data_IF_039642089000
#
_entry.id   IF_039642089000
#
_cell.length_a   1.000
_cell.length_b   1.000
_cell.length_c   1.000
_cell.angle_alpha   90.00
_cell.angle_beta   90.00
_cell.angle_gamma   90.00
#
_symmetry.space_group_name_H-M   'P 1'
#
loop_
_entity.id
_entity.type
_entity.pdbx_description
1 polymer ?
#
# COMPACT_ATOMS: atom_id res chain seq x y z
N UNK A 1 18.30 0.81 24.53
CA UNK A 1 17.76 0.00 23.67
C UNK A 1 16.25 0.18 23.54
N UNK A 2 14.88 0.17 23.80
CA UNK A 2 13.79 0.36 24.05
C UNK A 2 13.37 1.94 23.52
N UNK A 3 14.27 2.99 23.90
CA UNK A 3 14.32 4.25 23.22
C UNK A 3 14.62 4.30 21.94
N UNK A 4 15.50 3.46 21.73
CA UNK A 4 16.21 3.62 20.23
C UNK A 4 15.08 3.32 19.45
N UNK A 5 14.49 1.88 19.55
CA UNK A 5 13.83 1.40 18.97
C UNK A 5 12.35 2.14 18.36
N UNK A 6 11.97 2.50 19.88
CA UNK A 6 10.62 3.32 19.59
C UNK A 6 10.98 4.71 18.49
N UNK A 7 12.31 5.57 19.10
CA UNK A 7 13.13 6.59 18.28
C UNK A 7 12.84 6.07 16.24
N UNK A 8 13.34 5.27 16.00
CA UNK A 8 13.38 4.76 14.99
C UNK A 8 11.77 4.29 14.33
N UNK A 9 10.86 3.48 14.86
CA UNK A 9 9.96 3.15 14.54
C UNK A 9 8.59 4.97 14.27
N UNK A 10 9.34 5.65 15.43
CA UNK A 10 8.29 7.19 14.59
C UNK A 10 9.00 7.38 13.61
N UNK A 11 10.54 7.58 13.42
CA UNK A 11 11.32 7.93 12.11
C UNK A 11 10.49 7.49 11.07
N UNK A 12 10.84 6.32 10.54
CA UNK A 12 10.30 5.23 9.34
C UNK A 12 8.56 5.74 9.62
N UNK A 13 8.09 5.90 9.89
CA UNK A 13 6.19 6.33 10.19
C UNK A 13 6.17 7.92 9.47
N UNK A 14 7.44 8.68 9.93
CA UNK A 14 7.47 10.06 9.67
C UNK A 14 7.91 10.23 8.09
N UNK A 15 8.83 9.52 7.51
CA UNK A 15 9.36 9.64 6.46
C UNK A 15 8.05 8.88 5.74
N UNK A 16 7.38 7.60 5.77
CA UNK A 16 6.90 6.74 5.15
C UNK A 16 5.64 8.13 4.46
N UNK A 17 5.36 8.01 5.26
CA UNK A 17 3.83 9.33 5.62
C UNK A 17 4.26 10.50 4.59
N UNK A 18 5.71 10.72 4.19
CA UNK A 18 6.08 11.81 3.69
C UNK A 18 6.70 11.59 2.04
N UNK A 19 6.64 10.39 2.14
CA UNK A 19 7.42 9.66 0.81
C UNK A 19 6.91 9.93 -0.65
N UNK A 20 5.85 9.58 -0.60
CA UNK A 20 5.36 10.34 -1.99
C UNK A 20 4.45 11.50 -2.38
N UNK A 21 4.44 11.96 -1.58
CA UNK A 21 4.41 13.34 -1.58
C UNK A 21 4.78 14.29 -2.35
N UNK A 22 6.04 14.05 -2.81
CA UNK A 22 6.87 14.69 -4.08
C UNK A 22 6.33 14.03 -5.32
N UNK A 23 6.06 13.07 -5.62
CA UNK A 23 5.31 12.18 -6.46
C UNK A 23 3.90 12.69 -7.06
N UNK A 24 3.17 12.96 -6.08
CA UNK A 24 1.86 13.26 -6.19
C UNK A 24 1.96 15.08 -6.34
N UNK A 25 2.91 15.54 -5.90
CA UNK A 25 2.51 16.88 -6.42
C UNK A 25 3.09 16.72 -7.59
N UNK A 26 4.30 16.33 -8.30
CA UNK A 26 4.69 15.90 -9.46
C UNK A 26 3.66 15.80 -10.78
N UNK A 27 2.83 15.32 -10.03
CA UNK A 27 1.39 14.52 -11.36
C UNK A 27 0.48 15.72 -11.25
N UNK A 28 0.32 16.16 -9.77
CA UNK A 28 -0.38 17.39 -9.69
C UNK A 28 -0.13 18.86 -10.93
N UNK A 29 1.65 19.33 -10.54
CA UNK A 29 2.23 20.13 -11.45
C UNK A 29 1.76 19.48 -12.67
N UNK A 30 2.20 18.55 -13.15
CA UNK A 30 2.30 18.14 -14.60
C UNK A 30 0.74 17.84 -15.53
N UNK A 31 -0.39 17.88 -14.24
CA UNK A 31 -2.11 17.69 -14.62
C UNK A 31 -1.50 16.74 -16.07
N UNK A 32 -0.59 15.76 -15.81
CA UNK A 32 -0.73 14.52 -16.82
C UNK A 32 0.08 13.55 -16.03
N UNK A 33 -0.36 12.26 -15.97
CA UNK A 33 0.50 10.84 -15.56
C UNK A 33 1.59 9.85 -16.37
N UNK A 34 1.39 11.13 -17.32
CA UNK A 34 2.96 10.60 -18.28
C UNK A 34 4.07 9.71 -18.08
N UNK A 35 4.39 10.42 -16.69
CA UNK A 35 5.91 9.98 -15.90
C UNK A 35 5.73 8.63 -14.83
N UNK A 36 4.23 8.08 -15.01
CA UNK A 36 4.01 7.20 -13.74
C UNK A 36 3.41 5.97 -14.75
N UNK A 37 4.23 4.65 -14.31
CA UNK A 37 4.21 3.45 -14.86
C UNK A 37 2.80 2.49 -14.36
N UNK A 38 1.71 2.61 -14.77
CA UNK A 38 0.42 1.83 -13.52
C UNK A 38 1.10 0.82 -13.32
N UNK A 39 1.62 -0.04 -14.31
CA UNK A 39 1.74 -2.02 -13.26
C UNK A 39 2.58 -1.68 -12.65
N UNK A 40 3.71 -0.63 -13.04
CA UNK A 40 4.36 -0.52 -11.41
C UNK A 40 3.42 -0.19 -10.01
N UNK A 41 2.45 0.96 -10.58
CA UNK A 41 2.08 1.36 -9.03
C UNK A 41 1.58 0.17 -8.61
N UNK A 42 1.31 -0.44 -9.35
CA UNK A 42 -0.06 -1.70 -8.74
C UNK A 42 0.41 -3.32 -8.42
N UNK A 43 1.94 -2.98 -8.65
CA UNK A 43 2.86 -4.22 -8.31
C UNK A 43 3.29 -3.68 -6.57
N UNK A 44 3.57 -2.33 -6.88
CA UNK A 44 3.97 -1.63 -5.32
C UNK A 44 2.79 -1.94 -4.61
N UNK A 45 1.17 -1.76 -4.71
CA UNK A 45 0.40 -1.99 -4.18
C UNK A 45 0.26 -3.12 -3.75
N UNK A 46 0.18 -4.36 -4.36
CA UNK A 46 0.28 -5.51 -4.46
C UNK A 46 1.22 -5.79 -3.23
N UNK A 47 2.16 -5.90 -3.45
CA UNK A 47 3.75 -5.73 -2.11
C UNK A 47 3.19 -5.28 -1.16
N UNK A 48 2.70 -4.24 -0.47
CA UNK A 48 2.26 -3.95 0.57
C UNK A 48 1.59 -4.31 0.88
N UNK A 49 0.09 -5.07 0.28
CA UNK A 49 -1.21 -5.64 0.78
C UNK A 49 -0.42 -6.83 1.40
N UNK A 50 0.60 -7.58 0.98
CA UNK A 50 1.02 -8.70 0.80
C UNK A 50 2.24 -8.82 2.22
N UNK A 51 2.38 -7.59 2.08
CA UNK A 51 3.55 -7.55 3.41
C UNK A 51 2.55 -6.94 4.60
N UNK A 52 1.84 -6.41 4.68
CA UNK A 52 0.86 -5.66 5.53
C UNK A 52 0.31 -6.82 6.34
N UNK A 53 -0.07 -7.80 5.57
CA UNK A 53 -0.96 -9.60 5.59
C UNK A 53 -0.40 -9.49 6.31
N UNK A 54 0.86 -10.40 5.97
CA UNK A 54 1.83 -11.17 6.43
C UNK A 54 2.43 -10.83 8.11
N UNK A 55 2.31 -9.76 8.53
CA UNK A 55 2.19 -8.71 9.43
C UNK A 55 1.73 -8.70 10.47
N UNK A 56 0.07 -8.82 9.89
CA UNK A 56 -1.02 -8.92 10.90
C UNK A 56 -1.54 -10.37 10.84
N UNK A 57 -0.34 -11.05 9.99
CA UNK A 57 -0.74 -12.99 10.80
C UNK A 57 -0.27 -13.52 12.12
N UNK A 58 1.23 -12.38 12.21
CA UNK A 58 1.80 -12.94 12.81
C UNK A 58 1.88 -12.15 13.69
N UNK A 59 0.48 -11.37 13.92
CA UNK A 59 0.09 -10.32 15.21
C UNK A 59 1.21 -9.59 15.97
N UNK A 60 2.53 -9.16 14.44
CA UNK A 60 3.31 -8.44 14.76
C UNK A 60 2.94 -6.73 15.84
N UNK A 61 3.51 -6.36 16.75
CA UNK A 61 2.87 -4.78 17.01
C UNK A 61 2.77 -4.30 15.79
N UNK A 62 1.86 -3.12 16.33
CA UNK A 62 0.84 -2.53 15.77
C UNK A 62 2.11 -1.21 14.74
N UNK A 63 2.63 -0.36 15.40
CA UNK A 63 4.09 0.14 15.26
C UNK A 63 4.96 -0.32 14.04
N UNK A 64 5.05 -1.40 14.00
CA UNK A 64 6.17 -2.08 13.20
C UNK A 64 5.61 -2.26 11.65
N UNK A 65 4.30 -2.56 11.70
CA UNK A 65 3.72 -2.40 10.36
C UNK A 65 2.89 -1.29 10.07
N UNK A 66 2.94 0.19 10.61
CA UNK A 66 1.78 1.15 10.29
C UNK A 66 1.94 2.06 9.51
N UNK A 67 3.17 1.69 8.65
CA UNK A 67 3.93 2.54 7.67
C UNK A 67 3.18 1.56 6.39
N UNK A 68 3.20 0.68 6.35
CA UNK A 68 2.33 -0.12 4.82
C UNK A 68 0.84 0.12 4.90
N UNK A 69 -0.03 0.45 5.98
CA UNK A 69 -1.45 1.34 5.68
C UNK A 69 -1.52 2.63 5.08
N UNK A 70 -0.19 3.46 5.44
CA UNK A 70 -0.13 5.10 5.52
C UNK A 70 0.86 4.83 3.60
N UNK A 71 1.55 4.01 3.53
CA UNK A 71 2.20 3.96 2.17
C UNK A 71 1.20 3.00 0.90
N UNK A 72 -0.40 2.17 1.60
CA UNK A 72 -0.95 2.06 0.60
C UNK A 72 -2.01 2.86 0.01
N UNK A 73 -2.51 3.67 1.21
CA UNK A 73 -3.24 4.97 1.66
C UNK A 73 -2.42 6.31 0.17
N UNK A 74 -1.33 6.53 0.28
CA UNK A 74 -0.68 7.50 -0.54
C UNK A 74 -0.76 7.12 -2.41
N UNK A 75 -0.36 5.49 -2.31
CA UNK A 75 -0.36 4.99 -3.54
C UNK A 75 -1.96 4.65 -4.02
N UNK A 76 -2.82 4.67 -3.41
CA UNK A 76 -4.52 4.62 -3.62
C UNK A 76 -4.63 6.15 -4.63
N UNK A 77 -3.97 7.16 -3.66
CA UNK A 77 -4.37 8.75 -3.77
C UNK A 77 -3.04 8.74 -5.35
N UNK A 78 -2.30 8.38 -5.31
CA UNK A 78 -1.63 8.25 -6.57
C UNK A 78 -2.52 7.74 -7.95
N UNK A 79 -2.95 6.38 -7.86
CA UNK A 79 -3.70 5.77 -8.93
C UNK A 79 -4.68 6.60 -9.27
N UNK A 80 -5.53 7.28 -7.93
CA UNK A 80 -6.88 8.10 -8.60
C UNK A 80 -6.31 9.62 -9.36
N UNK A 81 -4.91 10.07 -9.10
CA UNK A 81 -4.70 10.96 -9.85
C UNK A 81 -4.26 10.58 -11.14
N UNK A 82 -3.78 9.41 -11.17
CA UNK A 82 -2.88 9.01 -12.34
C UNK A 82 -4.66 8.50 -13.67
N UNK A 83 -5.81 7.79 -13.28
CA UNK A 83 -6.44 7.94 -13.80
C UNK A 83 -7.51 9.19 -14.22
N UNK A 84 -7.39 10.22 -12.88
CA UNK A 84 -8.23 11.18 -13.37
C UNK A 84 -7.31 12.40 -14.32
N UNK A 85 -6.27 12.44 -14.54
CA UNK A 85 -5.93 13.04 -16.03
C UNK A 85 -5.61 12.26 -16.95
N UNK A 86 -5.94 10.63 -17.24
CA UNK A 86 -6.34 10.16 -18.35
C UNK A 86 -7.42 10.00 -18.86
N UNK A 87 -8.21 10.84 -18.39
CA UNK A 87 -9.43 11.21 -18.81
C UNK A 87 -10.73 10.49 -18.53
N UNK A 88 -10.27 9.22 -17.71
CA UNK A 88 -11.44 8.83 -16.84
C UNK A 88 -11.21 7.55 -15.94
N UNK A 89 -11.71 8.33 -14.97
CA UNK A 89 -11.61 8.03 -13.61
C UNK A 89 -12.31 6.16 -12.97
N UNK A 90 -13.48 6.06 -14.28
CA UNK A 90 -14.20 5.46 -14.12
C UNK A 90 -13.36 4.12 -14.12
N UNK A 91 -11.72 4.32 -15.17
CA UNK A 91 -11.24 2.89 -15.35
C UNK A 91 -10.51 2.29 -13.75
N UNK A 92 -10.11 3.07 -12.87
CA UNK A 92 -9.73 3.45 -11.97
C UNK A 92 -10.65 2.01 -11.40
N UNK A 93 -11.93 1.88 -11.01
CA UNK A 93 -12.76 0.86 -10.51
C UNK A 93 -12.76 -0.50 -10.80
N UNK A 94 -11.94 -1.03 -11.84
CA UNK A 94 -11.57 -2.12 -11.58
C UNK A 94 -9.95 -2.46 -11.07
N UNK A 95 -9.44 -1.37 -10.72
CA UNK A 95 -8.31 -1.57 -10.59
C UNK A 95 -8.46 -1.63 -8.23
N UNK A 96 -9.44 -0.96 -8.20
CA UNK A 96 -9.80 -0.59 -6.62
C UNK A 96 -10.64 -2.19 -6.07
N UNK A 97 -11.06 -2.25 -7.02
CA UNK A 97 -12.08 -3.98 -6.85
C UNK A 97 -11.14 -4.67 -7.14
N UNK A 98 -9.73 -4.96 -7.71
CA UNK A 98 -8.93 -5.77 -7.52
C UNK A 98 -7.86 -5.57 -6.83
N UNK A 99 -7.39 -4.63 -6.32
CA UNK A 99 -6.67 -4.22 -4.88
C UNK A 99 -7.98 -5.05 -3.30
N UNK A 100 -8.78 -4.47 -2.86
CA UNK A 100 -10.11 -4.81 -2.08
C UNK A 100 -10.10 -6.61 -2.26
N UNK A 101 -10.17 -7.29 -3.31
CA UNK A 101 -10.51 -8.74 -3.41
C UNK A 101 -9.23 -9.44 -3.26
N UNK A 102 -8.13 -8.60 -3.48
CA UNK A 102 -6.89 -9.44 -3.37
C UNK A 102 -6.88 -9.35 -1.81
N UNK A 103 -7.48 -8.49 -1.10
CA UNK A 103 -7.34 -7.98 0.09
C UNK A 103 -7.94 -8.93 1.34
N UNK A 104 -9.06 -9.57 0.42
CA UNK A 104 -9.97 -11.01 0.93
C UNK A 104 -9.78 -12.23 0.46
N UNK A 105 -9.13 -12.15 -0.87
CA UNK A 105 -8.41 -13.65 -1.25
C UNK A 105 -7.15 -13.97 -0.41
N UNK A 106 -6.41 -13.19 -0.01
CA UNK A 106 -5.03 -13.17 0.89
C UNK A 106 -5.95 -13.75 2.42
N UNK A 107 -7.14 -13.46 2.89
CA UNK A 107 -7.33 -13.57 4.04
C UNK A 107 -8.01 -15.02 4.26
N UNK A 108 -8.41 -15.23 2.68
CA UNK A 108 -8.46 -16.82 2.56
C UNK A 108 -7.28 -17.26 2.52
N UNK A 109 -6.11 -17.25 1.60
CA UNK A 109 -4.89 -18.23 1.76
C UNK A 109 -4.32 -18.69 3.06
N UNK A 110 -4.63 -17.40 4.71
CA UNK A 110 -4.13 -17.33 5.86
C UNK A 110 -4.87 -18.33 6.74
N UNK A 111 -6.04 -18.77 6.24
CA UNK A 111 -7.45 -20.09 6.75
C UNK A 111 -6.99 -20.88 6.33
N UNK A 112 -6.05 -21.26 5.17
CA UNK A 112 -5.69 -22.42 4.23
C UNK A 112 -4.39 -22.72 5.09
N UNK A 113 -3.45 -21.83 5.38
CA UNK A 113 -2.16 -21.90 5.89
C UNK A 113 -2.42 -22.78 6.76
N UNK A 114 -3.08 -21.91 7.64
CA UNK A 114 -3.63 -22.50 9.17
C UNK A 114 -4.18 -23.71 9.89
N UNK A 115 -4.91 -24.24 8.55
CA UNK A 115 -5.36 -25.68 8.59
C UNK A 115 -4.34 -26.43 8.13
N UNK A 116 -2.99 -26.37 6.92
CA UNK A 116 -2.20 -26.61 6.35
C UNK A 116 -0.87 -27.25 7.75
N UNK A 117 -0.43 -26.27 8.50
CA UNK A 117 -0.01 -26.12 9.68
C UNK A 117 -0.67 -26.83 10.97
N UNK A 118 -1.61 -26.94 11.06
CA UNK A 118 -2.33 -27.80 12.43
C UNK A 118 -1.67 -29.42 12.16
N UNK A 119 -0.46 -29.84 12.17
CA UNK A 119 0.42 -30.81 12.07
C UNK A 119 0.95 -31.20 13.42
#
# INVERSE_FOLDING_TARGET
METLLWLCNWSTLVVCAALKLPQISAVLGARSSRGISLPSLLLELAGFLVFLRYQCYYEYPLLTYLEFPILIAQDLILLLCVFHFNGDVRRAVPYIIICVSAWFILTLQQWILDLAMQE
#
